data_IF_771372018402
#
_entry.id   IF_771372018402
#
_cell.length_a   1.000
_cell.length_b   1.000
_cell.length_c   1.000
_cell.angle_alpha   90.00
_cell.angle_beta   90.00
_cell.angle_gamma   90.00
#
_symmetry.space_group_name_H-M   'P 1'
#
loop_
_entity.id
_entity.type
_entity.pdbx_description
1 polymer ?
#
# COMPACT_ATOMS: atom_id res chain seq x y z
N UNK A 1 29.53 28.13 33.45
CA UNK A 1 27.97 28.84 32.92
C UNK A 1 28.20 28.72 31.56
N UNK A 2 29.42 29.07 30.80
CA UNK A 2 29.56 29.15 29.08
C UNK A 2 28.88 27.69 28.69
N UNK A 3 29.21 26.43 29.15
CA UNK A 3 28.31 25.12 28.93
C UNK A 3 27.13 25.09 28.91
N UNK A 4 26.14 25.48 29.74
CA UNK A 4 24.46 25.83 30.21
C UNK A 4 24.20 26.57 28.71
N UNK A 5 24.95 27.92 28.93
CA UNK A 5 24.26 28.98 27.90
C UNK A 5 24.39 28.41 26.82
N UNK A 6 25.52 27.53 26.13
CA UNK A 6 25.71 26.65 25.22
C UNK A 6 24.56 25.45 24.49
N UNK A 7 24.48 24.87 26.21
CA UNK A 7 23.06 24.09 25.58
C UNK A 7 21.95 24.92 25.75
N UNK A 8 21.84 25.64 26.47
CA UNK A 8 20.38 26.34 25.87
C UNK A 8 19.66 26.51 24.81
N UNK A 9 20.89 27.41 24.29
CA UNK A 9 20.76 28.24 22.95
C UNK A 9 20.54 26.95 21.58
N UNK A 10 21.39 25.62 21.92
CA UNK A 10 21.26 24.76 21.16
C UNK A 10 19.75 24.25 21.09
N UNK A 11 19.00 24.09 21.94
CA UNK A 11 17.58 23.41 21.98
C UNK A 11 16.71 24.84 21.59
N UNK A 12 17.14 26.20 21.72
CA UNK A 12 16.07 26.61 21.30
C UNK A 12 16.70 27.24 20.05
N UNK A 13 17.79 26.79 19.17
CA UNK A 13 17.49 26.30 17.77
C UNK A 13 17.45 25.36 17.08
N UNK A 14 16.80 24.13 18.34
CA UNK A 14 16.31 23.16 17.30
C UNK A 14 14.60 23.37 17.06
N UNK A 15 14.75 23.77 15.49
CA UNK A 15 13.33 23.82 15.20
C UNK A 15 12.48 22.94 14.42
N UNK A 16 11.32 22.43 14.79
CA UNK A 16 10.69 21.00 14.78
C UNK A 16 10.79 21.14 12.66
N UNK A 17 11.67 20.03 12.35
CA UNK A 17 11.90 19.44 10.96
C UNK A 17 10.56 18.98 10.57
N UNK A 18 9.81 19.52 9.57
CA UNK A 18 8.41 19.64 8.90
C UNK A 18 8.89 18.20 7.73
N UNK A 19 9.39 17.04 8.30
CA UNK A 19 9.52 15.49 7.55
C UNK A 19 8.16 15.41 7.15
N UNK A 20 8.09 15.39 5.97
CA UNK A 20 6.64 15.06 5.17
C UNK A 20 6.45 13.61 5.20
N UNK A 21 5.27 13.40 5.93
CA UNK A 21 4.78 11.72 6.17
C UNK A 21 5.16 11.42 5.08
N UNK A 22 5.80 10.20 4.11
CA UNK A 22 6.04 9.66 3.24
C UNK A 22 4.66 8.43 3.27
N UNK A 23 4.71 9.11 1.90
CA UNK A 23 3.34 7.90 1.46
C UNK A 23 3.85 6.77 0.80
N UNK A 24 3.56 5.71 1.16
CA UNK A 24 4.32 4.24 0.32
C UNK A 24 3.59 3.34 -0.13
N UNK A 25 3.78 3.29 -1.75
CA UNK A 25 3.23 1.19 -1.36
C UNK A 25 4.07 0.77 -2.48
N UNK A 26 4.18 -0.89 -2.55
CA UNK A 26 5.01 -1.53 -3.21
C UNK A 26 4.24 -2.19 -3.96
N UNK A 27 3.90 -2.53 -5.00
CA UNK A 27 3.28 -3.68 -5.78
C UNK A 27 4.24 -4.63 -6.59
N UNK A 28 4.34 -5.89 -6.39
CA UNK A 28 4.71 -7.01 -6.56
C UNK A 28 3.55 -7.45 -7.66
N UNK A 29 4.63 -7.82 -9.13
CA UNK A 29 3.18 -8.39 -10.08
C UNK A 29 4.28 -9.62 -10.57
N UNK A 30 3.66 -10.71 -10.24
CA UNK A 30 4.78 -12.05 -10.84
C UNK A 30 4.08 -13.28 -10.92
N UNK A 31 4.15 -13.94 -11.92
CA UNK A 31 3.68 -15.68 -11.96
C UNK A 31 3.79 -16.62 -10.59
N UNK A 32 2.95 -16.65 -9.97
CA UNK A 32 2.75 -17.75 -9.18
C UNK A 32 3.04 -19.17 -9.38
N UNK A 33 4.45 -19.99 -9.05
CA UNK A 33 4.85 -21.02 -9.74
C UNK A 33 3.65 -22.37 -8.91
N UNK A 34 3.26 -22.01 -7.64
CA UNK A 34 1.96 -22.99 -6.84
C UNK A 34 0.83 -23.03 -8.15
N UNK A 35 0.13 -21.57 -8.46
CA UNK A 35 -1.21 -21.35 -8.67
C UNK A 35 -0.80 -21.26 -10.28
N UNK A 36 0.33 -21.13 -10.81
CA UNK A 36 0.53 -20.55 -12.35
C UNK A 36 -0.75 -19.80 -12.67
N UNK A 37 -0.94 -18.76 -11.92
CA UNK A 37 -2.26 -17.23 -11.65
C UNK A 37 -0.81 -16.21 -11.68
N UNK A 38 -1.16 -15.27 -12.45
CA UNK A 38 -0.09 -13.54 -12.57
C UNK A 38 -1.14 -13.16 -11.12
N UNK A 39 0.16 -13.26 -9.82
CA UNK A 39 -0.27 -12.43 -8.86
C UNK A 39 -0.18 -11.16 -8.61
N UNK A 40 -1.02 -10.02 -7.98
CA UNK A 40 -0.98 -8.72 -7.97
C UNK A 40 -0.63 -8.39 -6.46
N UNK A 41 0.30 -8.25 -5.91
CA UNK A 41 0.62 -7.70 -4.03
C UNK A 41 0.54 -6.33 -4.01
N UNK A 42 -0.31 -5.67 -3.41
CA UNK A 42 -0.02 -4.11 -2.77
C UNK A 42 0.01 -4.43 -1.63
N UNK A 43 1.50 -4.07 -1.28
CA UNK A 43 2.01 -3.53 0.16
C UNK A 43 1.89 -2.02 0.02
N UNK A 44 0.98 -1.75 1.36
CA UNK A 44 0.70 -0.45 1.78
C UNK A 44 0.67 -0.25 3.62
N UNK A 45 1.89 0.69 3.79
CA UNK A 45 1.54 0.52 5.02
C UNK A 45 0.31 0.65 5.90
N UNK A 46 -0.08 0.42 7.21
CA UNK A 46 -1.52 0.34 7.40
C UNK A 46 -1.75 1.91 7.93
N UNK A 47 -1.08 2.81 8.20
CA UNK A 47 -1.49 4.14 8.29
C UNK A 47 -2.01 4.67 6.82
N UNK A 48 -1.11 4.67 6.13
CA UNK A 48 -1.18 4.97 4.55
C UNK A 48 -3.06 4.56 4.42
N UNK A 49 -2.98 2.98 4.49
CA UNK A 49 -4.38 2.79 3.91
C UNK A 49 -5.90 2.96 5.00
N UNK A 50 -5.54 3.25 5.93
CA UNK A 50 -6.33 3.96 6.75
C UNK A 50 -6.35 5.89 6.66
N UNK A 51 -5.19 6.33 6.51
CA UNK A 51 -5.04 7.15 5.33
C UNK A 51 -5.90 7.59 4.17
N UNK A 52 -5.84 6.74 3.10
CA UNK A 52 -6.89 6.10 2.12
C UNK A 52 -8.36 5.99 2.38
N UNK A 53 -8.62 5.44 3.11
CA UNK A 53 -10.22 5.59 3.68
C UNK A 53 -10.45 6.59 4.43
N UNK A 54 -9.76 7.34 5.29
CA UNK A 54 -10.41 8.16 5.29
C UNK A 54 -10.68 9.39 4.83
N UNK A 55 -9.73 9.55 3.60
CA UNK A 55 -9.79 10.54 2.25
C UNK A 55 -11.09 10.00 1.49
N UNK A 56 -11.54 8.57 1.34
CA UNK A 56 -12.42 8.35 0.88
C UNK A 56 -13.94 8.04 1.66
N UNK A 57 -13.97 8.86 2.81
CA UNK A 57 -15.15 9.19 3.84
C UNK A 57 -15.04 8.61 5.51
N UNK A 58 -14.36 7.28 5.45
CA UNK A 58 -14.01 6.67 6.33
C UNK A 58 -13.97 7.38 7.81
N UNK A 59 -14.98 7.26 8.39
CA UNK A 59 -14.72 8.09 9.94
C UNK A 59 -13.69 7.58 10.64
N UNK A 60 -13.48 6.24 11.06
CA UNK A 60 -12.59 5.54 12.18
C UNK A 60 -11.94 4.11 11.49
N UNK A 61 -11.73 4.25 9.91
CA UNK A 61 -10.91 3.31 9.65
C UNK A 61 -10.01 2.21 11.01
N UNK A 62 -10.05 0.88 10.93
CA UNK A 62 -9.23 0.37 12.05
C UNK A 62 -8.65 -1.23 10.92
N UNK A 63 -8.07 -0.62 10.44
CA UNK A 63 -7.41 -1.83 9.05
C UNK A 63 -6.62 -2.97 10.54
N UNK A 64 -5.89 -2.87 11.73
CA UNK A 64 -5.89 -4.01 12.68
C UNK A 64 -7.04 -4.93 12.79
N UNK A 65 -7.86 -4.15 13.42
CA UNK A 65 -9.28 -4.80 14.31
C UNK A 65 -10.31 -4.86 13.27
N UNK A 66 -10.55 -4.34 12.45
CA UNK A 66 -11.75 -4.18 11.62
C UNK A 66 -11.75 -5.24 10.10
N UNK A 67 -12.25 -6.50 9.91
CA UNK A 67 -12.40 -6.99 8.65
C UNK A 67 -12.98 -6.26 7.38
N UNK A 68 -13.85 -5.42 7.50
CA UNK A 68 -14.50 -4.69 6.95
C UNK A 68 -13.92 -3.36 6.43
N UNK A 69 -12.59 -2.72 7.25
CA UNK A 69 -11.81 -1.73 7.19
C UNK A 69 -10.60 -2.10 6.08
N UNK A 70 -10.27 -3.43 6.14
CA UNK A 70 -9.56 -4.07 5.62
C UNK A 70 -9.90 -4.19 3.78
N UNK A 71 -11.78 -4.59 4.14
CA UNK A 71 -12.53 -4.96 2.92
C UNK A 71 -12.47 -3.73 1.88
N UNK A 72 -12.72 -2.38 2.94
CA UNK A 72 -13.16 -1.18 2.03
C UNK A 72 -11.65 -0.85 1.63
N UNK A 73 -10.20 -1.43 1.80
CA UNK A 73 -9.29 -0.79 1.51
C UNK A 73 -9.13 -1.47 0.10
N UNK A 74 -9.23 -3.16 -0.09
CA UNK A 74 -9.20 -3.88 -0.63
C UNK A 74 -10.04 -3.65 -2.02
N UNK A 75 -11.34 -2.61 -1.96
CA UNK A 75 -12.26 -2.37 -2.82
C UNK A 75 -11.60 -1.02 -3.31
N UNK A 76 -11.06 -0.01 -2.51
CA UNK A 76 -10.20 0.60 -2.70
C UNK A 76 -9.22 0.92 -3.46
N UNK A 77 -8.04 -0.69 -3.90
CA UNK A 77 -6.97 -0.63 -4.44
C UNK A 77 -7.68 -1.72 -5.48
N UNK A 78 -8.92 -2.09 -5.56
CA UNK A 78 -9.07 -3.18 -6.98
C UNK A 78 -9.78 -1.49 -7.36
N UNK A 79 -10.15 -0.66 -7.60
CA UNK A 79 -10.77 0.54 -7.98
C UNK A 79 -9.60 1.41 -8.90
N UNK A 80 -8.29 1.12 -8.01
CA UNK A 80 -7.63 2.02 -8.50
C UNK A 80 -6.07 1.64 -8.91
N UNK A 81 -5.87 0.73 -9.19
CA UNK A 81 -5.00 -0.16 -9.52
C UNK A 81 -5.51 -1.20 -10.80
N UNK A 82 -5.78 -0.48 -11.45
CA UNK A 82 -5.76 -1.39 -13.14
C UNK A 82 -4.77 -2.11 -13.66
N UNK A 83 -4.83 -2.56 -14.60
CA UNK A 83 -3.60 -3.84 -14.91
C UNK A 83 -4.37 -3.81 -16.73
N UNK A 84 -2.73 -3.58 -17.37
CA UNK A 84 -2.77 -4.05 -18.92
C UNK A 84 -2.07 -5.38 -19.14
N UNK A 85 -2.65 -6.39 -19.74
CA UNK A 85 -1.66 -7.22 -20.43
C UNK A 85 -1.45 -7.27 -21.80
N UNK A 86 -0.54 -6.78 -22.70
CA UNK A 86 -0.47 -6.79 -24.23
C UNK A 86 -1.13 -5.41 -24.80
N UNK A 87 -2.02 -4.57 -24.16
CA UNK A 87 -2.58 -3.86 -24.28
C UNK A 87 -4.19 -3.76 -24.15
N UNK A 88 -4.63 -4.98 -23.31
CA UNK A 88 -6.02 -5.28 -23.05
C UNK A 88 -5.99 -5.18 -21.16
N UNK A 89 -6.57 -4.10 -20.96
CA UNK A 89 -7.50 -4.01 -19.97
C UNK A 89 -7.80 -5.14 -19.15
N UNK A 90 -6.90 -5.56 -17.82
CA UNK A 90 -7.82 -7.26 -17.47
C UNK A 90 -8.27 -6.30 -15.66
N UNK A 91 -9.58 -7.33 -15.39
CA UNK A 91 -9.82 -7.06 -13.38
C UNK A 91 -8.75 -8.10 -13.06
N UNK A 92 -8.31 -8.42 -12.11
CA UNK A 92 -8.01 -9.63 -11.37
C UNK A 92 -8.81 -9.43 -10.54
N UNK A 93 -8.97 -10.28 -9.78
CA UNK A 93 -9.90 -11.38 -9.06
C UNK A 93 -8.80 -10.80 -7.21
N UNK A 94 -10.47 -10.61 -6.56
CA UNK A 94 -9.53 -10.32 -5.28
C UNK A 94 -9.54 -11.80 -3.97
N UNK A 95 -8.52 -11.84 -4.43
CA UNK A 95 -8.22 -13.21 -3.83
C UNK A 95 -8.62 -12.99 -1.74
N UNK A 96 -7.64 -12.01 -1.42
CA UNK A 96 -7.90 -11.33 0.04
C UNK A 96 -6.75 -10.71 0.46
N UNK A 97 -6.93 -10.29 1.79
CA UNK A 97 -5.99 -8.76 2.64
C UNK A 97 -5.17 -10.18 3.76
N UNK A 98 -3.98 -9.26 3.55
CA UNK A 98 -3.26 -9.86 5.15
C UNK A 98 -2.47 -8.69 5.90
N UNK A 99 -2.17 -9.01 6.76
CA UNK A 99 -1.48 -8.37 7.48
C UNK A 99 -0.52 -8.64 8.18
N UNK A 100 1.08 -7.85 7.68
CA UNK A 100 2.08 -8.40 8.31
C UNK A 100 2.90 -7.14 9.19
N UNK A 101 3.27 -6.94 10.39
CA UNK A 101 3.81 -5.96 10.95
C UNK A 101 2.50 -4.97 10.96
N UNK A 102 3.24 -3.66 10.29
CA UNK A 102 2.87 -2.60 10.14
C UNK A 102 2.26 -2.28 8.88
N UNK A 103 2.40 -3.40 7.90
CA UNK A 103 1.67 -3.23 6.29
C UNK A 103 0.59 -4.14 6.45
N UNK A 104 -0.74 -3.52 5.62
CA UNK A 104 -1.74 -4.38 5.07
C UNK A 104 -0.94 -4.76 3.52
N UNK A 105 -1.96 -6.08 3.05
CA UNK A 105 -1.04 -6.34 1.69
C UNK A 105 -2.88 -6.56 1.12
N UNK A 106 -3.05 -6.35 0.18
CA UNK A 106 -3.97 -6.69 -0.65
C UNK A 106 -4.07 -7.54 -2.14
N UNK A 107 -4.16 -8.81 -2.29
CA UNK A 107 -3.50 -9.81 -2.55
C UNK A 107 -4.56 -10.09 -3.96
N UNK A 108 -4.38 -9.96 -5.32
CA UNK A 108 -5.56 -10.00 -6.13
C UNK A 108 -4.36 -11.24 -7.26
N UNK A 109 -5.26 -12.03 -7.86
CA UNK A 109 -4.87 -12.89 -9.04
C UNK A 109 -5.30 -12.96 -10.75
N UNK A 110 -5.09 -12.69 -11.41
CA UNK A 110 -5.87 -12.73 -12.91
C UNK A 110 -5.19 -14.14 -13.87
N UNK A 111 -5.67 -14.93 -14.68
CA UNK A 111 -5.13 -15.49 -15.55
C UNK A 111 -3.50 -15.24 -16.28
N UNK A 112 -2.57 -15.86 -16.11
CA UNK A 112 -1.64 -16.02 -16.50
C UNK A 112 -1.45 -15.97 -17.93
N UNK A 113 -0.57 -14.53 -18.15
CA UNK A 113 -0.81 -14.43 -19.99
C UNK A 113 -0.05 -15.50 -20.58
N UNK A 114 -0.52 -15.81 -21.79
CA UNK A 114 0.05 -16.74 -22.96
C UNK A 114 1.52 -16.83 -23.23
N UNK A 115 3.00 -16.50 -22.62
CA UNK A 115 3.43 -16.42 -23.26
C UNK A 115 5.11 -15.73 -22.62
N UNK A 116 6.08 -15.41 -22.32
CA UNK A 116 7.33 -15.45 -21.81
C UNK A 116 7.59 -13.90 -21.81
N UNK A 117 6.69 -13.20 -22.55
CA UNK A 117 6.94 -11.88 -22.95
C UNK A 117 5.72 -10.92 -23.14
N UNK A 118 4.87 -11.32 -22.05
CA UNK A 118 3.91 -10.14 -22.32
C UNK A 118 4.26 -9.06 -21.29
N UNK A 119 3.70 -7.88 -22.06
CA UNK A 119 3.80 -6.80 -21.20
C UNK A 119 2.69 -5.88 -19.97
N UNK A 120 3.00 -6.10 -19.00
CA UNK A 120 2.52 -5.48 -18.03
C UNK A 120 2.52 -4.18 -17.70
N UNK A 121 1.94 -3.34 -17.61
CA UNK A 121 1.71 -2.17 -17.40
C UNK A 121 0.59 -1.90 -16.62
N UNK A 122 0.77 -0.63 -15.44
CA UNK A 122 0.60 -0.71 -14.20
C UNK A 122 0.34 0.97 -14.11
#
# INVERSE_FOLDING_TARGET
MLRRAVLLIALLLAAPTWAHQQKIAISTVAINPRTERLELVHQVPVHDAEHALRVQGAKVPDIIGSADSREAFARYITRRFLIEIDGQAITPDYVGSEITGAVCSCIRQAPAPAGAAALVRI
#
